data_IF_371410126430
#
_entry.id   IF_371410126430
#
_cell.length_a   1.000
_cell.length_b   1.000
_cell.length_c   1.000
_cell.angle_alpha   90.00
_cell.angle_beta   90.00
_cell.angle_gamma   90.00
#
_symmetry.space_group_name_H-M   'P 1'
#
loop_
_entity.id
_entity.type
_entity.pdbx_description
1 polymer ?
#
# COMPACT_ATOMS: atom_id res chain seq x y z
N UNK A 1 -25.03 40.25 48.19
CA UNK A 1 -24.62 38.38 47.41
C UNK A 1 -25.96 38.75 46.07
N UNK A 2 -26.68 39.74 46.19
CA UNK A 2 -27.24 40.26 44.41
C UNK A 2 -26.40 41.09 43.82
N UNK A 3 -25.58 41.75 44.03
CA UNK A 3 -24.25 42.46 43.57
C UNK A 3 -23.46 41.31 42.69
N UNK A 4 -23.06 40.25 43.36
CA UNK A 4 -21.65 39.29 42.76
C UNK A 4 -22.56 38.37 41.75
N UNK A 5 -24.02 38.29 42.36
CA UNK A 5 -24.79 37.68 41.02
C UNK A 5 -25.07 37.93 40.03
N UNK A 6 -24.95 39.26 39.82
CA UNK A 6 -25.23 39.96 38.74
C UNK A 6 -24.23 40.21 37.70
N UNK A 7 -23.21 40.13 38.50
CA UNK A 7 -22.06 40.08 37.32
C UNK A 7 -21.53 39.08 36.94
N UNK A 8 -22.09 38.18 37.56
CA UNK A 8 -21.49 36.79 37.33
C UNK A 8 -22.22 36.41 35.84
N UNK A 9 -23.64 36.79 35.68
CA UNK A 9 -24.36 36.58 34.75
C UNK A 9 -24.46 37.91 33.33
N UNK A 10 -24.12 38.99 33.45
CA UNK A 10 -23.56 39.39 33.06
C UNK A 10 -22.39 39.59 31.88
N UNK A 11 -21.47 38.57 32.70
CA UNK A 11 -20.11 37.87 32.10
C UNK A 11 -20.30 36.82 31.37
N UNK A 12 -21.02 35.85 31.87
CA UNK A 12 -21.73 34.49 31.38
C UNK A 12 -22.44 34.54 29.99
N UNK A 13 -23.19 36.27 29.65
CA UNK A 13 -24.10 36.46 28.70
C UNK A 13 -23.16 37.32 27.70
N UNK A 14 -21.58 37.75 28.10
CA UNK A 14 -20.96 38.30 27.01
C UNK A 14 -19.77 37.44 26.19
N UNK A 15 -19.96 36.27 27.13
CA UNK A 15 -18.64 35.20 26.67
C UNK A 15 -19.84 34.44 25.84
N UNK A 16 -21.23 34.35 25.59
CA UNK A 16 -22.11 33.49 24.44
C UNK A 16 -22.43 33.45 23.51
N UNK A 17 -21.83 35.39 22.84
CA UNK A 17 -22.38 35.75 21.09
C UNK A 17 -20.95 35.76 20.71
N UNK A 18 -19.48 35.48 21.22
CA UNK A 18 -18.32 35.96 20.26
C UNK A 18 -17.96 34.54 19.74
N UNK A 19 -18.86 33.23 20.10
CA UNK A 19 -18.72 31.97 19.26
C UNK A 19 -19.31 31.67 18.40
N UNK A 20 -19.97 32.76 17.48
CA UNK A 20 -20.70 32.53 16.23
C UNK A 20 -20.42 33.40 15.17
N UNK A 21 -19.21 33.96 15.09
CA UNK A 21 -19.22 34.41 13.84
C UNK A 21 -17.61 34.25 13.13
N UNK A 22 -17.06 33.15 14.10
CA UNK A 22 -15.47 32.22 13.85
C UNK A 22 -16.13 30.90 12.60
N UNK A 23 -16.96 30.97 11.91
CA UNK A 23 -17.17 29.53 11.60
C UNK A 23 -17.82 29.70 9.56
N UNK A 24 -17.28 30.68 9.16
CA UNK A 24 -17.44 31.10 7.91
C UNK A 24 -16.57 31.69 6.97
N UNK A 25 -15.13 31.52 7.37
CA UNK A 25 -14.09 31.87 6.78
C UNK A 25 -12.99 31.37 6.76
N UNK A 26 -12.82 29.82 5.98
CA UNK A 26 -11.69 29.30 5.53
C UNK A 26 -12.38 28.05 4.83
N UNK A 27 -13.54 27.94 4.03
CA UNK A 27 -13.19 26.91 2.98
C UNK A 27 -12.86 27.42 2.30
N UNK A 28 -11.27 27.90 1.47
CA UNK A 28 -11.19 28.70 0.52
C UNK A 28 -9.24 28.09 0.87
N UNK A 29 -8.83 27.38 1.79
CA UNK A 29 -7.67 27.05 2.10
C UNK A 29 -7.57 26.06 0.93
N UNK A 30 -7.30 26.32 -0.30
CA UNK A 30 -6.54 25.06 -1.41
C UNK A 30 -5.42 25.02 -0.87
N UNK A 31 -5.58 23.47 -0.73
CA UNK A 31 -4.42 22.53 -0.08
C UNK A 31 -2.99 23.00 -0.40
N UNK A 32 -2.07 23.06 -0.21
CA UNK A 32 -0.43 23.52 -0.67
C UNK A 32 -0.86 22.01 -1.75
N UNK A 33 -0.73 22.33 -3.08
CA UNK A 33 -0.48 21.18 -3.68
C UNK A 33 0.98 20.89 -3.84
N UNK A 34 1.12 19.94 -2.63
CA UNK A 34 2.51 19.13 -2.55
C UNK A 34 2.90 18.54 -4.46
N UNK A 35 3.66 18.94 -4.86
CA UNK A 35 4.22 18.15 -6.26
C UNK A 35 4.19 17.14 -5.86
N UNK A 36 3.47 16.26 -6.88
CA UNK A 36 2.99 14.76 -6.93
C UNK A 36 4.64 14.38 -7.18
N UNK A 37 5.54 14.77 -7.55
CA UNK A 37 6.69 14.15 -7.69
C UNK A 37 7.22 13.65 -6.15
N UNK A 38 6.91 14.10 -5.52
CA UNK A 38 7.48 13.94 -3.93
C UNK A 38 6.89 12.45 -3.11
N UNK A 39 5.83 11.88 -3.74
CA UNK A 39 4.89 11.24 -3.20
C UNK A 39 5.50 9.22 -3.59
N UNK A 40 6.39 9.32 -5.02
CA UNK A 40 7.43 8.18 -5.32
C UNK A 40 8.59 8.15 -5.27
N UNK A 41 8.77 8.38 -3.74
CA UNK A 41 10.37 8.30 -3.49
C UNK A 41 10.42 6.74 -2.52
N UNK A 42 11.61 6.49 -1.97
CA UNK A 42 12.19 5.38 -1.35
C UNK A 42 12.04 5.40 -0.15
N UNK A 43 12.01 6.69 0.62
CA UNK A 43 11.22 6.85 1.61
C UNK A 43 9.91 6.53 2.06
N UNK A 44 9.38 6.99 0.79
CA UNK A 44 7.40 6.52 1.07
C UNK A 44 7.02 5.13 0.68
N UNK A 45 8.20 4.53 -0.36
CA UNK A 45 7.94 3.22 -0.90
C UNK A 45 9.26 2.81 -0.75
N UNK A 46 9.33 1.96 0.06
CA UNK A 46 10.29 1.37 0.71
C UNK A 46 10.45 -0.09 0.24
N UNK A 47 11.48 -0.31 -0.57
CA UNK A 47 11.75 -1.76 -0.96
C UNK A 47 12.01 -2.99 0.29
N UNK A 48 11.74 -4.25 -0.41
CA UNK A 48 11.96 -4.71 1.31
C UNK A 48 12.35 -5.68 0.40
N UNK A 49 12.46 -6.80 1.48
CA UNK A 49 13.07 -9.07 1.02
C UNK A 49 14.60 -9.18 0.28
N UNK A 50 14.48 -9.98 -0.40
CA UNK A 50 15.47 -9.97 -1.44
C UNK A 50 16.29 -8.94 -2.31
N UNK A 51 14.79 -8.60 -3.07
CA UNK A 51 15.35 -7.17 -3.89
C UNK A 51 15.83 -5.72 -3.45
N UNK A 52 15.59 -5.56 -2.04
CA UNK A 52 16.42 -4.38 -1.01
C UNK A 52 17.77 -5.09 -0.78
N UNK A 53 18.13 -6.23 -0.96
CA UNK A 53 19.28 -7.00 -0.30
C UNK A 53 20.49 -6.99 -1.87
N UNK A 54 19.85 -7.19 -2.74
CA UNK A 54 20.54 -7.00 -3.78
C UNK A 54 20.43 -5.63 -4.57
N UNK A 55 20.24 -4.94 -3.65
CA UNK A 55 20.73 -3.13 -3.91
C UNK A 55 19.79 -2.55 -5.70
N UNK A 56 18.56 -3.88 -5.68
CA UNK A 56 17.88 -3.04 -7.02
C UNK A 56 17.18 -1.12 -6.71
N UNK A 57 17.12 -0.88 -7.59
CA UNK A 57 16.52 0.30 -7.74
C UNK A 57 15.21 0.46 -8.28
N UNK A 58 14.75 1.55 -8.23
CA UNK A 58 13.24 1.82 -8.61
C UNK A 58 12.65 0.94 -10.16
N UNK A 59 14.33 1.66 -11.22
CA UNK A 59 13.99 1.50 -12.20
C UNK A 59 14.10 0.20 -13.05
N UNK A 60 14.48 -0.72 -11.88
CA UNK A 60 14.71 -2.23 -12.31
C UNK A 60 13.48 -2.60 -12.52
N UNK A 61 12.35 -2.22 -12.03
CA UNK A 61 10.96 -2.72 -12.00
C UNK A 61 10.00 -1.58 -12.66
N UNK A 62 10.33 -0.78 -12.45
CA UNK A 62 9.18 0.67 -13.26
C UNK A 62 10.28 1.13 -14.24
N UNK A 63 9.29 0.75 -16.18
CA UNK A 63 10.41 0.71 -16.59
C UNK A 63 9.46 2.45 -17.57
N UNK A 64 8.63 3.48 -16.91
CA UNK A 64 8.08 4.35 -16.78
C UNK A 64 9.36 5.27 -16.93
N UNK A 65 9.42 6.39 -17.25
CA UNK A 65 10.29 7.52 -17.55
C UNK A 65 9.88 8.55 -16.01
N UNK A 66 8.95 8.78 -15.86
CA UNK A 66 8.58 9.79 -14.52
C UNK A 66 8.02 8.87 -13.15
N UNK A 67 8.14 9.29 -12.18
CA UNK A 67 7.64 8.41 -11.27
C UNK A 67 5.87 8.42 -11.21
N UNK A 68 5.64 9.23 -11.46
CA UNK A 68 4.05 9.86 -11.38
C UNK A 68 3.84 8.90 -12.35
N UNK A 69 4.15 8.05 -13.69
CA UNK A 69 4.02 7.62 -14.35
C UNK A 69 3.79 5.97 -14.19
N UNK A 70 4.85 5.58 -12.67
CA UNK A 70 4.54 4.50 -12.56
C UNK A 70 3.36 3.40 -12.68
N UNK A 71 3.56 2.43 -13.33
CA UNK A 71 2.28 1.54 -13.11
C UNK A 71 2.50 0.52 -12.30
N UNK A 72 1.68 -0.54 -12.14
CA UNK A 72 1.88 -1.64 -10.96
C UNK A 72 2.02 -2.57 -11.95
N UNK A 73 1.48 -2.70 -13.20
CA UNK A 73 1.55 -3.70 -14.12
C UNK A 73 3.34 -4.11 -14.71
N UNK A 74 4.06 -4.79 -13.54
CA UNK A 74 5.69 -5.52 -13.48
C UNK A 74 6.06 -6.52 -14.06
N UNK A 75 4.72 -7.28 -14.61
CA UNK A 75 5.35 -9.03 -14.88
C UNK A 75 6.17 -8.99 -16.20
N UNK A 76 6.69 -8.48 -16.95
CA UNK A 76 7.51 -8.37 -17.63
C UNK A 76 9.00 -7.85 -16.95
N UNK A 77 8.90 -7.25 -16.14
CA UNK A 77 10.58 -6.96 -15.43
C UNK A 77 10.62 -7.92 -14.64
N UNK A 78 9.04 -8.83 -13.94
CA UNK A 78 10.08 -9.92 -12.68
C UNK A 78 10.26 -10.74 -13.83
N UNK A 79 9.83 -11.40 -15.62
CA UNK A 79 10.33 -12.59 -15.70
C UNK A 79 11.91 -12.29 -16.37
N UNK A 80 12.37 -10.80 -16.64
CA UNK A 80 13.59 -10.52 -17.40
C UNK A 80 15.13 -11.29 -16.48
N UNK A 81 14.60 -11.51 -15.03
CA UNK A 81 14.96 -12.31 -14.01
C UNK A 81 14.62 -13.51 -13.51
N UNK A 82 13.52 -13.73 -13.55
CA UNK A 82 12.71 -14.89 -13.04
C UNK A 82 12.39 -15.64 -14.19
N UNK A 83 12.68 -15.40 -15.49
CA UNK A 83 12.29 -16.42 -16.88
C UNK A 83 10.90 -16.63 -17.16
N UNK A 84 10.90 -17.32 -17.58
CA UNK A 84 8.84 -17.46 -17.98
C UNK A 84 8.20 -18.05 -16.64
N UNK A 85 6.75 -18.23 -17.00
CA UNK A 85 5.78 -18.89 -16.10
C UNK A 85 6.10 -20.62 -15.62
N UNK A 86 6.38 -20.57 -16.87
CA UNK A 86 6.98 -22.24 -17.41
C UNK A 86 8.26 -22.60 -16.40
N UNK A 87 8.75 -21.63 -16.05
CA UNK A 87 10.65 -22.13 -15.79
C UNK A 87 10.04 -21.67 -14.02
N UNK A 88 9.38 -20.79 -13.79
CA UNK A 88 8.76 -20.50 -12.68
C UNK A 88 8.25 -21.79 -11.74
N UNK A 89 7.02 -22.59 -12.35
CA UNK A 89 6.53 -23.57 -12.38
C UNK A 89 7.14 -24.50 -11.83
N UNK A 90 8.18 -24.50 -12.52
CA UNK A 90 9.46 -25.98 -12.58
C UNK A 90 10.07 -26.17 -11.53
N UNK A 91 10.48 -24.79 -11.08
CA UNK A 91 11.27 -24.14 -10.16
C UNK A 91 10.85 -24.61 -8.65
N UNK A 92 9.02 -24.20 -8.87
CA UNK A 92 9.01 -24.92 -7.35
C UNK A 92 7.92 -25.96 -7.69
N UNK A 93 7.76 -26.57 -8.62
CA UNK A 93 7.70 -28.44 -8.58
C UNK A 93 7.61 -29.05 -7.34
N UNK A 94 9.04 -28.97 -6.88
CA UNK A 94 9.30 -29.48 -5.73
C UNK A 94 8.20 -29.29 -4.33
N UNK A 95 7.42 -28.80 -4.45
CA UNK A 95 6.70 -28.19 -3.51
C UNK A 95 5.27 -29.24 -4.07
N UNK A 96 5.24 -29.91 -4.61
CA UNK A 96 4.30 -30.82 -5.53
C UNK A 96 2.74 -29.82 -5.51
N UNK A 97 1.83 -30.95 -6.13
CA UNK A 97 1.20 -30.86 -7.42
C UNK A 97 -0.56 -29.26 -6.38
N UNK A 98 -0.11 -29.67 -5.07
CA UNK A 98 -1.31 -29.14 -4.28
C UNK A 98 -0.38 -27.81 -3.22
N UNK A 99 0.91 -27.98 -3.74
CA UNK A 99 1.52 -26.78 -3.16
C UNK A 99 2.12 -25.33 -3.67
N UNK A 100 2.45 -26.35 -5.36
CA UNK A 100 2.53 -25.16 -6.48
C UNK A 100 1.69 -23.93 -6.81
N UNK A 101 2.19 -22.77 -5.80
CA UNK A 101 1.22 -22.14 -6.10
C UNK A 101 1.36 -21.13 -7.28
N UNK A 102 2.53 -21.56 -8.33
CA UNK A 102 2.54 -20.95 -9.68
C UNK A 102 1.76 -21.89 -10.68
N UNK A 103 1.19 -23.38 -10.74
CA UNK A 103 0.81 -23.60 -11.22
C UNK A 103 -1.12 -23.80 -10.57
N UNK A 104 -1.35 -22.83 -10.57
CA UNK A 104 -2.58 -22.59 -10.15
C UNK A 104 -3.98 -23.55 -11.09
N UNK A 105 -4.48 -24.40 -10.65
CA UNK A 105 -5.94 -24.69 -11.58
C UNK A 105 -6.96 -23.83 -11.87
N UNK A 106 -7.09 -22.90 -11.33
CA UNK A 106 -7.94 -21.78 -11.78
C UNK A 106 -7.42 -20.86 -12.80
N UNK A 107 -6.40 -20.34 -12.34
CA UNK A 107 -5.56 -19.12 -13.07
C UNK A 107 -4.42 -19.26 -13.19
N UNK A 108 -4.29 -19.14 -14.80
CA UNK A 108 -2.79 -18.64 -15.55
C UNK A 108 -2.53 -17.61 -15.63
N UNK A 109 -0.84 -17.21 -15.24
CA UNK A 109 -0.20 -16.25 -15.83
C UNK A 109 -0.60 -15.06 -14.66
N UNK A 110 -1.24 -15.25 -13.18
CA UNK A 110 -1.68 -14.12 -12.40
C UNK A 110 -0.45 -13.28 -12.80
N UNK A 111 0.02 -12.08 -12.67
CA UNK A 111 0.43 -10.97 -12.31
C UNK A 111 1.35 -11.43 -11.71
N UNK A 112 2.55 -11.37 -11.51
CA UNK A 112 3.69 -11.37 -10.02
C UNK A 112 3.14 -10.62 -8.96
N UNK A 113 3.13 -9.15 -9.31
CA UNK A 113 2.52 -8.53 -8.21
C UNK A 113 1.34 -8.56 -7.22
N UNK A 114 0.64 -9.66 -7.89
CA UNK A 114 -0.72 -9.97 -7.26
C UNK A 114 -0.56 -10.06 -5.85
N UNK A 115 0.70 -11.53 -5.54
CA UNK A 115 1.68 -11.96 -4.72
C UNK A 115 2.42 -11.49 -4.02
N UNK A 116 2.96 -10.96 -4.94
CA UNK A 116 4.74 -10.79 -4.17
C UNK A 116 4.52 -9.11 -4.54
N UNK A 117 4.68 -8.50 -3.14
CA UNK A 117 4.63 -7.14 -3.13
C UNK A 117 6.13 -6.88 -2.72
N UNK A 118 6.96 -5.89 -3.27
CA UNK A 118 8.25 -5.51 -2.98
C UNK A 118 8.23 -4.02 -2.17
N UNK A 119 7.30 -3.74 -1.80
CA UNK A 119 7.34 -2.49 -0.84
C UNK A 119 7.09 -2.69 0.42
N UNK A 120 7.51 -2.47 1.00
CA UNK A 120 7.31 -2.79 2.91
C UNK A 120 6.34 -2.26 3.56
N UNK A 121 5.16 -1.56 3.14
CA UNK A 121 3.79 -1.38 3.91
C UNK A 121 2.49 -2.16 3.54
N UNK A 122 1.50 -2.40 4.55
CA UNK A 122 1.39 -3.40 5.49
C UNK A 122 0.86 -4.62 4.97
N UNK A 123 0.49 -4.73 3.92
CA UNK A 123 0.38 -6.37 3.72
C UNK A 123 1.94 -6.92 3.02
N UNK A 124 2.14 -7.62 3.46
CA UNK A 124 3.61 -8.75 3.54
C UNK A 124 2.73 -9.30 2.06
N UNK A 125 3.85 -10.02 1.36
CA UNK A 125 3.50 -11.09 0.37
C UNK A 125 2.13 -11.82 0.59
N UNK A 126 1.18 -11.96 -0.03
CA UNK A 126 -0.37 -12.66 0.27
C UNK A 126 -0.60 -13.22 -0.70
N UNK A 127 -0.43 -14.58 -0.15
CA UNK A 127 -0.98 -15.85 -1.04
C UNK A 127 -2.39 -15.69 -1.61
N UNK A 128 -2.75 -14.81 -2.56
CA UNK A 128 -4.19 -15.47 -3.19
C UNK A 128 -4.99 -16.32 -2.66
N UNK A 129 -4.21 -17.63 -3.21
CA UNK A 129 -5.22 -18.73 -2.71
C UNK A 129 -5.88 -18.46 -1.15
N UNK A 130 -5.21 -18.31 -0.47
CA UNK A 130 -5.69 -18.25 0.85
C UNK A 130 -6.74 -17.78 1.43
N UNK A 131 -6.94 -16.56 0.68
CA UNK A 131 -8.48 -16.07 0.40
C UNK A 131 -9.80 -16.70 0.36
N UNK A 132 -9.79 -17.80 -0.77
CA UNK A 132 -10.61 -18.98 -0.55
C UNK A 132 -10.25 -20.14 0.06
N UNK A 133 -8.94 -20.63 -0.28
CA UNK A 133 -8.89 -22.13 0.96
C UNK A 133 -8.00 -22.00 2.28
N UNK A 134 -9.40 -21.87 2.87
CA UNK A 134 -8.86 -21.56 4.45
C UNK A 134 -8.02 -23.59 4.88
N UNK A 135 -8.04 -24.55 4.02
CA UNK A 135 -6.86 -25.89 4.42
C UNK A 135 -5.99 -25.42 5.30
N UNK A 136 -5.23 -26.01 6.31
CA UNK A 136 -4.25 -26.38 6.96
C UNK A 136 -2.61 -26.08 5.75
N UNK A 137 -2.97 -27.24 4.53
CA UNK A 137 -1.93 -26.94 3.46
C UNK A 137 -1.60 -26.21 3.17
N UNK A 138 -3.07 -25.16 2.45
CA UNK A 138 -2.83 -23.30 1.98
C UNK A 138 -2.05 -22.39 2.79
N UNK A 139 -2.39 -22.58 4.17
CA UNK A 139 -1.98 -22.15 5.56
C UNK A 139 -0.31 -21.86 5.42
N UNK A 140 0.38 -22.86 5.31
CA UNK A 140 1.69 -23.50 5.38
C UNK A 140 2.57 -22.43 3.82
N UNK A 141 1.91 -21.81 2.98
CA UNK A 141 2.30 -21.07 2.07
C UNK A 141 2.23 -19.57 2.36
N UNK A 142 1.82 -19.06 3.52
CA UNK A 142 1.58 -17.62 3.89
C UNK A 142 3.28 -17.32 4.15
N UNK A 143 4.17 -16.63 3.01
CA UNK A 143 4.94 -15.59 3.72
C UNK A 143 5.19 -15.08 5.08
N UNK A 144 5.79 -15.46 5.87
CA UNK A 144 6.10 -14.91 6.75
C UNK A 144 7.10 -13.79 7.21
#
# INVERSE_FOLDING_TARGET
>A
MKRVTNVIITVLFMFCTASWIVAAENSSKILPLTPMGDKFTAQNYPLDGIHKKLGLSCVDCHNETKPEEYSSEMLGSCLKCHGSYETVKERTAHWGHNNNVHQSPHFENLACDVCHKSHSKPASNSNLCVQCHGQKTMKQLLVK
#
